data_IF_499617116198
#
_entry.id   IF_499617116198
#
_cell.length_a   1.000
_cell.length_b   1.000
_cell.length_c   1.000
_cell.angle_alpha   90.00
_cell.angle_beta   90.00
_cell.angle_gamma   90.00
#
_symmetry.space_group_name_H-M   'P 1'
#
loop_
_entity.id
_entity.type
_entity.pdbx_description
1 polymer ?
#
# COMPACT_ATOMS: atom_id res chain seq x y z
N UNK A 1 12.08 -10.66 14.65
CA UNK A 1 12.73 -9.44 14.53
C UNK A 1 11.69 -8.99 15.88
N UNK A 2 12.41 -8.29 16.54
CA UNK A 2 11.53 -8.13 18.30
C UNK A 2 11.81 -6.66 18.33
N UNK A 3 10.71 -5.74 18.47
CA UNK A 3 11.07 -4.30 19.11
C UNK A 3 11.56 -3.55 18.39
N UNK A 4 11.61 -3.75 17.26
CA UNK A 4 12.43 -2.94 16.12
C UNK A 4 12.38 -0.91 16.62
N UNK A 5 13.10 0.02 16.86
CA UNK A 5 12.16 1.19 17.30
C UNK A 5 11.66 1.90 15.95
N UNK A 6 12.04 1.73 14.58
CA UNK A 6 11.13 2.01 13.63
C UNK A 6 10.69 1.42 12.67
N UNK A 7 11.31 -0.11 12.66
CA UNK A 7 10.87 -0.64 11.04
C UNK A 7 11.65 -2.16 11.60
N UNK A 8 10.60 -3.13 10.95
CA UNK A 8 11.38 -4.63 11.21
C UNK A 8 12.53 -4.48 10.35
N UNK A 9 11.72 -4.68 9.22
CA UNK A 9 12.14 -4.77 7.33
C UNK A 9 11.63 -3.27 6.55
N UNK A 10 12.74 -3.00 6.24
CA UNK A 10 12.64 -1.97 4.96
C UNK A 10 13.24 -2.08 3.93
N UNK A 11 12.75 -1.56 3.06
CA UNK A 11 12.77 -1.64 1.42
C UNK A 11 12.23 -0.75 1.03
N UNK A 12 12.79 0.49 0.31
CA UNK A 12 13.01 1.72 -0.69
C UNK A 12 12.64 1.40 -1.97
N UNK A 13 13.00 0.61 -2.70
CA UNK A 13 13.48 0.37 -4.27
C UNK A 13 13.69 -0.88 -4.99
N UNK A 14 12.83 -1.31 -5.63
CA UNK A 14 13.49 -2.46 -6.53
C UNK A 14 13.01 -2.09 -8.04
N UNK A 15 14.45 -2.06 -8.17
CA UNK A 15 14.75 -1.63 -9.83
C UNK A 15 14.01 -2.17 -10.88
N UNK A 16 13.09 -1.99 -11.78
CA UNK A 16 12.50 -2.44 -12.43
C UNK A 16 12.99 -3.74 -13.70
N UNK A 17 14.38 -3.00 -14.04
CA UNK A 17 15.10 -3.82 -14.86
C UNK A 17 15.68 -5.42 -14.74
N UNK A 18 14.98 -5.37 -13.03
CA UNK A 18 16.01 -6.65 -12.58
C UNK A 18 14.13 -7.68 -12.22
N UNK A 19 13.27 -6.77 -12.29
CA UNK A 19 12.10 -7.32 -12.19
C UNK A 19 11.10 -8.08 -13.26
N UNK A 20 11.10 -9.54 -13.07
CA UNK A 20 10.22 -10.20 -14.27
C UNK A 20 8.55 -10.81 -13.81
N UNK A 21 8.25 -10.57 -12.69
CA UNK A 21 7.26 -10.99 -11.92
C UNK A 21 7.63 -10.85 -10.37
N UNK A 22 6.44 -12.02 -9.64
CA UNK A 22 6.73 -12.13 -8.08
C UNK A 22 7.20 -13.47 -7.60
N UNK A 23 7.36 -13.26 -6.57
CA UNK A 23 8.53 -14.48 -6.16
C UNK A 23 10.27 -14.54 -6.03
N UNK A 24 10.15 -15.61 -6.01
CA UNK A 24 12.22 -15.86 -5.86
C UNK A 24 12.96 -15.72 -7.07
N UNK A 25 11.97 -16.21 -8.34
CA UNK A 25 12.26 -16.30 -9.63
C UNK A 25 12.10 -15.22 -10.35
N UNK A 26 11.46 -14.19 -9.80
CA UNK A 26 11.05 -13.05 -10.53
C UNK A 26 10.80 -11.67 -10.29
N UNK A 27 11.28 -11.90 -8.48
CA UNK A 27 10.81 -10.42 -7.90
C UNK A 27 12.04 -10.61 -6.83
N UNK A 28 11.76 -9.61 -6.17
CA UNK A 28 12.15 -9.32 -4.50
C UNK A 28 11.36 -10.23 -3.22
N UNK A 29 12.16 -10.83 -2.60
CA UNK A 29 11.58 -11.80 -1.53
C UNK A 29 12.10 -11.45 0.13
N UNK A 30 10.86 -11.02 1.01
CA UNK A 30 10.74 -11.32 2.28
C UNK A 30 10.18 -12.74 2.71
N UNK A 31 10.71 -13.88 3.26
CA UNK A 31 10.34 -14.59 3.66
C UNK A 31 10.86 -15.65 4.98
N UNK A 32 9.41 -16.14 5.45
CA UNK A 32 9.97 -17.19 6.71
C UNK A 32 10.36 -16.46 7.84
N UNK A 33 9.39 -15.26 7.84
CA UNK A 33 10.21 -14.33 9.28
C UNK A 33 8.83 -13.92 10.08
N UNK A 34 9.53 -13.84 11.48
CA UNK A 34 8.47 -13.71 12.52
C UNK A 34 9.44 -11.94 13.01
N UNK A 35 7.44 -10.75 12.93
CA UNK A 35 8.27 -9.76 13.28
C UNK A 35 7.06 -9.62 14.15
N UNK A 36 7.89 -9.19 15.35
CA UNK A 36 6.85 -8.79 16.60
C UNK A 36 7.46 -7.56 16.63
N UNK A 37 5.92 -6.89 16.98
CA UNK A 37 5.78 -4.91 17.00
C UNK A 37 6.58 -4.74 18.73
N UNK A 38 5.38 -5.53 19.63
CA UNK A 38 6.09 -5.75 21.10
C UNK A 38 6.26 -7.25 22.08
N UNK A 39 6.94 -6.36 22.68
CA UNK A 39 6.71 -7.88 23.79
C UNK A 39 7.21 -6.86 25.18
N UNK A 40 6.27 -6.91 26.15
CA UNK A 40 6.36 -6.47 27.32
C UNK A 40 7.41 -6.58 28.30
N UNK A 41 7.81 -7.72 28.40
CA UNK A 41 8.49 -8.27 28.95
C UNK A 41 9.93 -7.67 28.94
N UNK A 42 10.41 -6.84 27.86
CA UNK A 42 11.48 -6.31 27.34
C UNK A 42 11.48 -4.98 28.07
N UNK A 43 10.35 -4.28 28.89
CA UNK A 43 10.45 -2.99 29.23
C UNK A 43 10.75 -1.77 28.93
N UNK A 44 9.87 -1.54 27.58
CA UNK A 44 10.14 -0.72 26.71
C UNK A 44 9.30 0.32 27.49
N UNK A 45 7.94 -0.14 27.92
CA UNK A 45 6.86 0.47 28.51
C UNK A 45 5.49 0.18 27.90
N UNK A 46 4.20 0.43 27.95
CA UNK A 46 3.34 0.14 27.73
C UNK A 46 2.49 0.45 26.20
N UNK A 47 3.42 1.74 25.80
CA UNK A 47 3.48 2.12 24.37
C UNK A 47 4.25 1.94 23.50
N UNK A 48 5.08 1.38 23.91
CA UNK A 48 6.60 1.10 22.77
C UNK A 48 5.70 0.15 21.71
N UNK A 49 6.31 0.44 20.75
CA UNK A 49 5.92 -0.90 19.44
C UNK A 49 6.57 -0.27 18.23
N UNK A 50 7.17 -1.26 17.40
CA UNK A 50 7.89 -1.11 16.20
C UNK A 50 6.83 -0.32 15.47
N UNK A 51 7.01 1.06 15.14
CA UNK A 51 5.83 1.60 14.18
C UNK A 51 6.12 0.90 12.78
N UNK A 52 6.27 0.28 12.02
CA UNK A 52 6.13 -0.74 11.08
C UNK A 52 6.66 -2.16 10.95
N UNK A 53 5.90 -3.09 10.85
CA UNK A 53 6.68 -4.13 10.86
C UNK A 53 7.73 -4.50 9.28
N UNK A 54 6.79 -4.34 8.60
CA UNK A 54 7.62 -4.40 6.83
C UNK A 54 7.02 -3.03 6.11
N UNK A 55 8.10 -2.12 6.17
CA UNK A 55 8.09 -0.98 4.84
C UNK A 55 7.98 -1.59 3.77
N UNK A 56 7.26 -1.28 2.97
CA UNK A 56 6.65 -1.66 1.55
C UNK A 56 8.14 -0.60 0.30
N UNK A 57 8.11 -0.98 -0.90
CA UNK A 57 9.14 -0.06 -1.56
C UNK A 57 8.03 1.04 -2.67
N UNK A 58 8.83 1.59 -3.50
CA UNK A 58 8.25 2.42 -3.77
C UNK A 58 8.36 1.70 -5.60
N UNK A 59 8.36 0.39 -5.38
CA UNK A 59 8.64 -0.35 -7.14
C UNK A 59 7.60 -1.47 -6.60
N UNK A 60 6.85 -2.12 -7.74
CA UNK A 60 6.54 -3.44 -7.85
C UNK A 60 7.43 -4.48 -7.97
N UNK A 61 7.07 -5.85 -7.51
CA UNK A 61 7.70 -6.87 -7.83
C UNK A 61 8.62 -7.50 -6.06
N UNK A 62 7.79 -6.51 -5.04
CA UNK A 62 7.57 -7.42 -3.71
C UNK A 62 7.06 -8.58 -3.49
N UNK A 63 7.70 -9.75 -3.17
CA UNK A 63 6.31 -10.24 -2.69
C UNK A 63 6.86 -10.66 -1.34
N UNK A 64 6.05 -10.96 -0.25
CA UNK A 64 6.14 -10.97 1.28
C UNK A 64 5.48 -12.76 1.28
N UNK A 65 6.20 -13.59 1.80
CA UNK A 65 5.86 -15.25 1.69
C UNK A 65 6.05 -15.32 3.18
N UNK A 66 5.03 -16.18 3.42
CA UNK A 66 5.27 -16.53 4.97
C UNK A 66 5.76 -16.03 5.98
N UNK A 67 5.03 -14.87 6.35
CA UNK A 67 5.66 -13.81 7.21
C UNK A 67 4.72 -13.75 8.31
N UNK A 68 4.93 -14.14 9.60
CA UNK A 68 4.37 -13.84 11.23
C UNK A 68 4.22 -12.28 11.71
N UNK A 69 3.18 -11.83 11.52
CA UNK A 69 2.99 -10.40 12.36
C UNK A 69 2.17 -10.58 13.99
N UNK A 70 3.10 -10.45 14.69
CA UNK A 70 3.04 -10.56 16.00
C UNK A 70 2.98 -8.87 16.88
N UNK A 71 1.57 -8.98 17.81
CA UNK A 71 1.27 -7.79 18.35
C UNK A 71 1.36 -6.13 17.56
N UNK A 72 1.16 -6.38 16.29
CA UNK A 72 0.53 -5.00 15.84
C UNK A 72 -0.77 -4.20 16.13
N UNK A 73 -1.17 -3.86 17.78
CA UNK A 73 -2.39 -3.71 18.60
C UNK A 73 -2.01 -2.60 18.98
N UNK A 74 -1.14 -1.86 18.93
CA UNK A 74 -1.05 -0.39 20.01
C UNK A 74 -0.68 0.64 19.15
N UNK A 75 -1.62 1.91 19.68
CA UNK A 75 -1.72 2.81 18.67
C UNK A 75 -0.88 3.40 18.14
N UNK A 76 -0.82 4.04 16.99
CA UNK A 76 0.27 4.49 15.82
C UNK A 76 1.34 3.23 15.07
N UNK A 77 0.98 1.68 15.49
CA UNK A 77 1.87 1.13 15.35
C UNK A 77 1.05 0.60 14.08
N UNK A 78 1.54 -0.36 13.22
CA UNK A 78 1.02 -0.96 11.76
C UNK A 78 2.17 -2.50 11.53
N UNK A 79 1.65 -3.56 11.26
CA UNK A 79 2.52 -4.39 10.38
C UNK A 79 2.75 -4.01 9.21
N UNK A 80 1.95 -4.12 8.34
CA UNK A 80 2.62 -3.26 7.05
C UNK A 80 2.46 -1.71 6.75
N UNK A 81 3.43 -1.38 6.29
CA UNK A 81 3.34 0.36 5.55
C UNK A 81 4.27 0.23 4.31
N UNK A 82 4.86 1.71 3.97
CA UNK A 82 5.00 2.14 3.19
C UNK A 82 6.08 3.35 2.96
N UNK A 83 7.40 2.67 2.42
CA UNK A 83 8.17 3.81 2.46
C UNK A 83 8.27 5.11 2.42
N UNK A 84 9.65 5.84 2.65
CA UNK A 84 9.47 7.26 2.20
C UNK A 84 10.92 7.34 1.57
N UNK A 85 11.41 7.90 1.19
CA UNK A 85 12.38 8.28 0.28
C UNK A 85 12.96 9.66 0.27
N UNK A 86 13.75 10.42 1.49
CA UNK A 86 14.17 11.39 1.29
C UNK A 86 14.95 11.87 -0.30
N UNK A 87 15.13 12.97 -0.68
CA UNK A 87 15.39 13.47 -1.62
C UNK A 87 14.74 12.75 -3.08
N UNK A 88 13.73 11.89 -3.22
CA UNK A 88 13.16 10.88 -3.92
C UNK A 88 12.08 11.08 -3.99
N UNK A 89 11.06 10.68 -2.82
CA UNK A 89 9.57 11.22 -2.93
C UNK A 89 9.48 11.05 -1.01
N UNK A 90 8.66 11.78 -0.50
CA UNK A 90 8.30 11.87 0.57
C UNK A 90 6.70 12.22 1.03
N UNK A 91 6.04 12.73 0.38
CA UNK A 91 4.41 13.07 0.12
C UNK A 91 3.75 12.64 -0.78
N UNK A 92 2.78 11.94 -0.88
CA UNK A 92 1.58 11.83 -2.52
C UNK A 92 2.22 11.05 -2.94
N UNK A 93 3.33 10.08 -2.66
CA UNK A 93 3.92 8.62 -3.95
C UNK A 93 3.18 7.97 -3.46
N UNK A 94 3.21 6.88 -4.88
CA UNK A 94 2.66 5.03 -4.84
C UNK A 94 1.51 4.92 -6.16
N UNK A 95 1.02 4.22 -5.40
CA UNK A 95 0.11 3.15 -6.79
C UNK A 95 1.21 1.85 -7.06
N UNK A 96 2.34 1.55 -6.41
CA UNK A 96 2.94 0.09 -6.76
C UNK A 96 2.21 -0.46 -5.50
N UNK A 97 2.36 -1.87 -6.06
CA UNK A 97 1.86 -3.56 -5.42
C UNK A 97 2.91 -4.19 -5.05
N UNK A 98 2.54 -4.84 -4.15
CA UNK A 98 3.13 -5.84 -3.41
C UNK A 98 2.54 -6.90 -2.76
N UNK A 99 2.95 -8.39 -3.17
CA UNK A 99 2.05 -9.78 -3.40
C UNK A 99 2.45 -10.27 -1.73
N UNK A 100 1.67 -10.60 -1.13
CA UNK A 100 1.39 -11.54 -0.32
C UNK A 100 1.27 -13.10 -0.28
N UNK A 101 1.70 -13.71 0.13
CA UNK A 101 0.94 -15.27 0.83
C UNK A 101 1.76 -15.87 2.53
N UNK A 102 0.65 -16.74 2.67
CA UNK A 102 1.01 -17.57 3.85
C UNK A 102 1.70 -16.79 4.99
N UNK A 103 0.85 -15.14 5.54
CA UNK A 103 1.06 -14.26 5.93
C UNK A 103 -0.16 -14.74 7.50
N UNK A 104 0.27 -14.56 8.31
CA UNK A 104 -0.12 -15.02 9.69
C UNK A 104 -0.41 -14.07 10.31
N UNK A 105 -1.55 -13.91 11.36
CA UNK A 105 -1.42 -12.66 12.39
C UNK A 105 -1.74 -13.15 13.52
N UNK A 106 -1.20 -12.71 14.85
CA UNK A 106 -0.93 -12.99 15.89
C UNK A 106 -1.61 -11.80 17.36
N UNK A 107 -2.12 -11.67 18.00
CA UNK A 107 -2.73 -9.82 18.60
C UNK A 107 -2.39 -9.04 17.61
N UNK A 108 -2.87 -8.85 16.59
CA UNK A 108 -2.55 -7.74 15.62
C UNK A 108 -4.24 -7.20 15.10
N UNK A 109 -4.34 -6.37 15.14
CA UNK A 109 -5.49 -5.34 15.06
C UNK A 109 -5.31 -4.28 14.01
N UNK A 110 -3.80 -3.99 13.82
CA UNK A 110 -3.04 -2.60 12.87
C UNK A 110 -2.49 -3.60 11.80
N UNK A 111 -3.12 -4.40 11.04
CA UNK A 111 -2.33 -5.11 9.64
C UNK A 111 -2.28 -3.78 9.05
N UNK A 112 -2.77 -2.79 8.67
CA UNK A 112 -1.23 -1.90 7.59
C UNK A 112 -2.16 -0.33 8.19
N UNK A 113 -1.14 0.85 7.60
CA UNK A 113 -1.18 1.95 8.13
C UNK A 113 -0.82 2.85 6.60
N UNK A 114 -1.71 3.56 6.34
CA UNK A 114 -1.47 4.16 4.91
C UNK A 114 -1.41 5.69 5.30
N UNK A 115 -0.98 6.45 4.61
CA UNK A 115 -0.88 8.05 4.53
C UNK A 115 -1.65 8.37 3.57
N UNK A 116 -2.15 7.90 2.73
CA UNK A 116 -2.76 8.85 1.47
C UNK A 116 -3.54 7.64 0.68
N UNK A 117 -4.67 8.88 -0.18
CA UNK A 117 -5.24 7.92 -1.20
C UNK A 117 -4.21 7.50 -2.44
N UNK A 118 -4.26 6.23 -3.09
CA UNK A 118 -3.66 5.64 -4.06
C UNK A 118 -2.17 5.31 -3.97
N UNK A 119 -2.11 4.93 -2.22
CA UNK A 119 -0.32 4.94 -1.78
C UNK A 119 0.21 3.62 -2.28
N UNK A 120 -0.81 2.66 -2.35
CA UNK A 120 0.03 1.13 -2.30
C UNK A 120 -1.20 -0.14 -2.73
N UNK A 121 -0.79 -0.80 -3.37
CA UNK A 121 -2.32 -1.92 -3.26
C UNK A 121 -1.40 -3.46 -2.91
N UNK A 122 -1.87 -3.90 -1.88
CA UNK A 122 -1.68 -5.21 -1.12
C UNK A 122 -2.63 -6.35 -1.40
N UNK A 123 -1.39 -7.36 -2.81
CA UNK A 123 -2.36 -8.08 -3.04
C UNK A 123 -2.36 -9.79 -2.01
N UNK A 124 -3.19 -10.18 -2.39
CA UNK A 124 -3.38 -11.22 -0.85
C UNK A 124 -3.84 -12.42 -2.64
N UNK A 125 -2.97 -13.44 -2.40
CA UNK A 125 -2.69 -14.63 -3.51
C UNK A 125 -3.04 -15.69 -3.11
N UNK A 126 -3.54 -15.93 -1.68
CA UNK A 126 -3.58 -17.55 -1.09
C UNK A 126 -4.71 -17.16 -0.44
N UNK A 127 -5.64 -15.86 0.34
CA UNK A 127 -6.10 -15.45 0.95
C UNK A 127 -5.92 -15.50 2.40
N UNK A 128 -4.50 -15.68 3.17
CA UNK A 128 -3.62 -15.66 3.76
C UNK A 128 -3.80 -13.67 4.51
N UNK A 129 -3.76 -13.15 4.12
CA UNK A 129 -3.70 -11.90 4.33
C UNK A 129 -5.17 -11.11 4.50
N UNK A 130 -6.22 -11.65 3.96
CA UNK A 130 -7.37 -10.84 3.94
C UNK A 130 -8.50 -11.58 4.20
N UNK A 131 -8.51 -12.96 4.67
CA UNK A 131 -9.36 -14.16 4.42
C UNK A 131 -9.89 -14.49 3.15
N UNK A 132 -9.45 -14.16 1.79
CA UNK A 132 -9.96 -14.70 1.11
C UNK A 132 -8.95 -14.45 -0.38
N UNK A 133 -9.57 -15.11 -1.33
CA UNK A 133 -7.61 -15.27 -2.10
C UNK A 133 -8.00 -14.23 -3.17
N UNK A 134 -7.02 -13.53 -3.97
CA UNK A 134 -7.16 -12.59 -4.71
C UNK A 134 -7.81 -11.43 -4.10
N UNK A 135 -8.30 -11.19 -3.27
CA UNK A 135 -8.43 -9.98 -2.20
C UNK A 135 -7.43 -9.08 -2.31
N UNK A 136 -7.96 -7.81 -2.27
CA UNK A 136 -6.97 -6.33 -2.80
C UNK A 136 -6.88 -5.85 -1.59
N UNK A 137 -6.14 -4.80 -0.77
CA UNK A 137 -6.20 -4.31 0.39
C UNK A 137 -5.56 -3.10 -0.27
N UNK A 138 -6.25 -2.08 -0.21
CA UNK A 138 -5.89 -0.03 -0.93
C UNK A 138 -6.40 0.57 0.16
N UNK A 139 -5.84 1.69 -0.06
CA UNK A 139 -6.08 3.10 1.12
C UNK A 139 -7.51 3.32 0.07
N UNK A 140 -9.11 3.75 0.76
CA UNK A 140 -9.99 3.96 0.88
C UNK A 140 -9.84 5.33 -0.54
N UNK A 141 -10.55 5.15 -1.40
CA UNK A 141 -10.67 5.89 -2.94
C UNK A 141 -12.21 6.35 -2.86
N UNK A 142 -12.55 7.40 -3.42
CA UNK A 142 -14.04 7.21 -4.01
C UNK A 142 -14.24 7.12 -5.08
N UNK A 143 -13.06 6.18 -6.09
CA UNK A 143 -13.36 5.68 -7.00
C UNK A 143 -13.58 4.05 -6.97
N UNK A 144 -13.53 3.35 -5.61
CA UNK A 144 -14.10 2.36 -5.21
C UNK A 144 -15.63 2.06 -5.32
N UNK A 145 -15.86 0.68 -5.79
CA UNK A 145 -17.19 0.31 -6.11
C UNK A 145 -17.59 -0.07 -4.62
N UNK A 146 -18.53 0.47 -3.69
CA UNK A 146 -18.93 -0.16 -2.40
C UNK A 146 -19.45 -1.36 -2.31
N UNK A 147 -19.81 -2.18 -3.32
CA UNK A 147 -20.65 -3.25 -3.64
C UNK A 147 -19.58 -4.80 -3.46
N UNK A 148 -18.18 -3.70 -3.96
CA UNK A 148 -16.82 -4.56 -4.09
C UNK A 148 -15.71 -4.06 -3.37
N UNK A 149 -16.17 -3.29 -2.61
CA UNK A 149 -14.65 -3.03 -1.64
C UNK A 149 -15.63 -2.31 -0.29
N UNK A 150 -14.70 -2.57 1.10
CA UNK A 150 -15.13 -2.61 1.84
C UNK A 150 -14.33 -2.01 2.70
N UNK A 151 -14.32 -1.01 4.05
CA UNK A 151 -13.62 -0.26 4.78
C UNK A 151 -13.45 -1.28 5.98
N UNK A 152 -12.19 -1.33 6.22
CA UNK A 152 -11.91 -2.28 7.60
C UNK A 152 -10.76 -1.61 8.57
N UNK A 153 -11.58 -1.30 10.09
CA UNK A 153 -10.81 -0.96 11.22
C UNK A 153 -9.07 -1.14 10.73
N UNK A 154 -8.99 -2.71 10.86
CA UNK A 154 -7.42 -2.85 10.66
C UNK A 154 -6.67 -2.98 9.53
N UNK A 155 -6.82 -2.33 8.76
CA UNK A 155 -6.34 -1.39 7.09
C UNK A 155 -6.06 -0.18 7.68
N UNK A 156 -6.47 0.70 8.86
CA UNK A 156 -6.89 2.19 8.91
C UNK A 156 -5.82 2.61 9.40
N UNK A 157 -4.81 1.98 9.52
CA UNK A 157 -4.19 3.42 10.39
C UNK A 157 -3.16 4.38 9.84
N UNK A 158 -3.70 5.95 10.29
CA UNK A 158 -3.16 6.75 9.58
C UNK A 158 -4.22 7.33 8.35
N UNK A 159 -4.95 6.27 8.10
CA UNK A 159 -5.68 6.99 6.19
C UNK A 159 -6.55 5.62 6.43
N UNK A 160 -7.85 5.56 5.72
CA UNK A 160 -8.70 5.07 6.28
C UNK A 160 -8.31 3.44 4.60
N UNK A 161 -8.54 2.26 5.28
CA UNK A 161 -8.06 1.36 4.16
C UNK A 161 -9.52 0.07 3.79
N UNK A 162 -9.69 -0.47 2.80
CA UNK A 162 -10.54 -0.77 2.15
C UNK A 162 -10.06 -2.22 1.74
N UNK A 163 -10.94 -3.70 2.05
CA UNK A 163 -10.71 -4.81 1.41
C UNK A 163 -11.22 -5.04 0.10
N UNK A 164 -10.95 -4.87 -1.14
CA UNK A 164 -11.54 -5.42 -2.40
C UNK A 164 -11.93 -6.62 -2.44
N UNK A 165 -12.56 -7.08 -3.38
CA UNK A 165 -12.48 -8.87 -4.07
C UNK A 165 -11.82 -8.88 -5.56
N UNK A 166 -11.91 -10.13 -5.56
CA UNK A 166 -11.14 -10.75 -6.54
C UNK A 166 -11.66 -10.12 -7.74
N UNK A 167 -12.81 -9.64 -8.24
CA UNK A 167 -13.24 -9.01 -9.29
C UNK A 167 -12.25 -8.02 -9.60
N UNK A 168 -12.10 -6.86 -8.19
CA UNK A 168 -11.62 -5.59 -8.50
C UNK A 168 -10.31 -5.55 -8.74
N UNK A 169 -10.29 -4.61 -10.13
CA UNK A 169 -8.77 -4.64 -10.75
C UNK A 169 -7.88 -3.21 -10.64
N UNK A 170 -6.49 -2.97 -10.43
CA UNK A 170 -6.33 -2.07 -10.17
C UNK A 170 -5.33 -1.49 -11.34
N UNK A 171 -4.98 -0.77 -11.90
CA UNK A 171 -4.34 0.11 -12.86
C UNK A 171 -3.49 1.03 -12.20
N UNK A 172 -1.93 1.11 -12.41
CA UNK A 172 -1.38 2.64 -11.99
C UNK A 172 -1.47 3.50 -13.19
N UNK A 173 -1.92 4.75 -13.07
CA UNK A 173 -1.96 5.51 -13.92
C UNK A 173 -0.34 7.00 -13.41
N UNK A 174 0.72 7.46 -14.21
CA UNK A 174 1.41 7.89 -13.61
C UNK A 174 1.79 9.07 -14.51
N UNK A 175 1.89 10.21 -14.58
CA UNK A 175 1.80 11.51 -15.27
C UNK A 175 3.51 12.36 -15.34
N UNK A 176 4.80 11.33 -16.11
CA UNK A 176 5.78 11.78 -16.03
C UNK A 176 6.23 12.69 -16.47
N UNK A 177 6.55 13.90 -16.68
CA UNK A 177 6.82 15.20 -17.52
C UNK A 177 5.63 15.30 -18.72
N UNK A 178 4.21 15.76 -18.29
CA UNK A 178 3.23 16.06 -18.60
C UNK A 178 3.23 17.41 -19.93
N UNK A 179 2.74 17.24 -20.82
CA UNK A 179 2.75 17.74 -21.95
C UNK A 179 1.54 18.35 -22.52
N UNK A 180 1.40 20.00 -21.99
CA UNK A 180 1.99 20.82 -22.53
C UNK A 180 2.59 20.96 -20.75
N UNK A 181 3.55 21.80 -20.63
CA UNK A 181 4.42 21.78 -18.97
C UNK A 181 3.42 22.77 -18.24
N UNK A 182 2.59 23.49 -18.50
CA UNK A 182 1.08 24.07 -18.12
C UNK A 182 0.41 22.86 -17.18
N UNK A 183 0.48 21.76 -17.32
CA UNK A 183 -0.44 21.02 -16.69
C UNK A 183 0.54 20.33 -15.44
N UNK A 184 1.50 21.02 -15.00
CA UNK A 184 2.65 20.93 -13.99
C UNK A 184 1.78 21.41 -12.75
N UNK A 185 1.43 21.23 -11.25
CA UNK A 185 0.89 21.43 -10.54
C UNK A 185 -0.93 22.00 -10.59
N UNK A 186 -1.52 21.00 -11.19
CA UNK A 186 -2.80 21.33 -11.51
C UNK A 186 -2.84 19.85 -10.98
N UNK A 187 -4.49 20.08 -11.14
CA UNK A 187 -5.29 18.60 -9.98
C UNK A 187 -5.60 17.71 -11.69
N UNK A 188 -5.20 16.50 -11.58
CA UNK A 188 -5.91 15.20 -11.94
C UNK A 188 -7.14 14.99 -11.91
N UNK A 189 -8.05 14.92 -11.96
CA UNK A 189 -9.76 14.64 -11.61
C UNK A 189 -10.29 13.43 -12.31
N UNK A 190 -9.79 12.57 -11.40
CA UNK A 190 -10.55 11.10 -12.04
C UNK A 190 -11.91 10.96 -12.05
N UNK A 191 -12.66 10.13 -12.42
CA UNK A 191 -14.54 10.25 -12.11
C UNK A 191 -14.37 8.87 -12.80
N UNK A 192 -15.48 8.17 -12.06
CA UNK A 192 -16.03 6.95 -12.67
C UNK A 192 -17.77 6.97 -12.13
N UNK A 193 -18.36 6.02 -12.34
CA UNK A 193 -20.01 5.39 -11.96
C UNK A 193 -19.90 5.91 -10.22
N UNK A 194 -18.57 5.53 -9.25
CA UNK A 194 -19.22 5.64 -7.80
C UNK A 194 -18.63 7.04 -6.99
N UNK A 195 -17.43 7.43 -7.66
CA UNK A 195 -17.39 9.15 -7.38
C UNK A 195 -16.22 9.38 -8.14
N UNK A 196 -15.24 10.38 -7.56
CA UNK A 196 -14.23 10.86 -7.86
C UNK A 196 -13.04 11.00 -7.05
N UNK A 197 -11.58 11.35 -7.53
CA UNK A 197 -10.77 11.07 -6.80
C UNK A 197 -9.90 12.35 -7.46
N UNK A 198 -9.23 13.17 -6.58
CA UNK A 198 -8.39 14.03 -7.04
C UNK A 198 -6.83 14.05 -6.74
N UNK A 199 -5.75 14.50 -7.80
CA UNK A 199 -4.56 14.16 -7.43
C UNK A 199 -3.81 15.10 -7.95
N UNK A 200 -3.08 15.67 -6.99
CA UNK A 200 -1.55 17.42 -8.04
C UNK A 200 -1.04 16.35 -8.79
N UNK A 201 -1.32 17.13 -9.72
CA UNK A 201 0.43 16.56 -11.00
C UNK A 201 1.70 17.47 -10.72
N UNK A 202 2.29 16.47 -9.83
CA UNK A 202 3.54 16.84 -9.81
C UNK A 202 4.80 16.68 -10.68
N UNK A 203 6.10 17.20 -10.64
CA UNK A 203 7.25 16.18 -11.46
C UNK A 203 7.47 14.89 -11.18
N UNK A 204 7.52 14.52 -10.04
CA UNK A 204 7.64 13.12 -9.47
C UNK A 204 7.43 12.01 -10.25
N UNK A 205 8.14 11.27 -10.46
CA UNK A 205 7.69 10.15 -11.50
C UNK A 205 7.26 8.85 -10.56
N UNK A 206 6.98 9.02 -9.16
CA UNK A 206 6.39 8.53 -8.50
C UNK A 206 5.35 8.71 -7.63
N UNK A 207 4.30 9.32 -8.34
CA UNK A 207 2.71 9.66 -7.88
C UNK A 207 2.18 8.52 -9.16
N UNK A 208 1.80 7.67 -8.35
CA UNK A 208 0.58 6.75 -8.84
C UNK A 208 -0.92 6.99 -8.61
N UNK A 209 -1.68 6.77 -9.47
CA UNK A 209 -2.88 6.96 -8.82
C UNK A 209 -3.66 5.28 -9.46
N UNK A 210 -4.33 5.11 -8.45
CA UNK A 210 -5.15 3.38 -8.50
C UNK A 210 -6.25 3.67 -9.38
N UNK A 211 -6.38 2.94 -10.81
CA UNK A 211 -7.75 3.27 -11.27
C UNK A 211 -8.82 1.79 -11.09
N UNK A 212 -9.52 1.67 -10.33
CA UNK A 212 -10.12 0.20 -10.42
C UNK A 212 -11.10 0.04 -12.00
N UNK A 213 -10.51 -0.56 -12.63
CA UNK A 213 -10.81 -1.26 -14.17
C UNK A 213 -11.79 -1.94 -13.90
N UNK A 214 -13.35 -2.00 -14.14
CA UNK A 214 -14.33 -2.54 -14.66
C UNK A 214 -14.71 -2.25 -15.90
N UNK A 215 -15.67 -2.47 -16.46
CA UNK A 215 -16.26 -2.18 -18.30
C UNK A 215 -16.27 -0.89 -18.66
N UNK A 216 -16.21 0.19 -17.59
CA UNK A 216 -16.99 1.56 -17.49
C UNK A 216 -16.54 2.31 -17.68
N UNK A 217 -16.66 3.42 -18.89
CA UNK A 217 -15.74 4.80 -19.03
C UNK A 217 -15.11 5.26 -18.18
N UNK A 218 -14.17 5.47 -17.83
CA UNK A 218 -13.68 6.32 -16.94
C UNK A 218 -13.10 7.58 -17.70
N UNK A 219 -13.55 8.79 -17.43
CA UNK A 219 -13.13 10.20 -17.78
C UNK A 219 -11.43 10.97 -16.79
N UNK A 220 -10.88 10.78 -17.35
CA UNK A 220 -9.78 11.69 -16.35
C UNK A 220 -9.86 13.34 -17.45
N UNK A 221 -9.86 14.22 -17.08
CA UNK A 221 -9.70 15.82 -16.85
C UNK A 221 -9.19 16.37 -15.89
N UNK A 222 -8.36 17.67 -17.11
CA UNK A 222 -7.79 18.50 -16.44
C UNK A 222 -8.76 20.16 -16.34
N UNK A 223 -8.74 20.06 -14.53
CA UNK A 223 -9.42 22.00 -14.36
C UNK A 223 -8.50 22.94 -14.17
N UNK A 224 -8.94 23.53 -15.33
CA UNK A 224 -8.52 25.48 -15.42
C UNK A 224 -9.04 26.22 -14.02
N UNK A 225 -7.60 25.94 -13.40
CA UNK A 225 -7.99 27.27 -12.38
C UNK A 225 -7.76 28.38 -13.25
#
# INVERSE_FOLDING_TARGET
>A
MVNNEIAGIETKRILSPYVRGWGETGGAVIKNTTIVGHVDELGLGPNYCTVRGIILPFDDGLSIMSVTFVNFDRPMCSAIGVTSIDGTCVDRCGGWSARFSGIQFFNTSNKAGFRWEHEVVLIDSDGSLTGNRNHKVVPRSGLLDPLHCTEKAEWSVGYPGAVCDATVSFHRLALNNPSPSSLLAKNIILSNSHGTAEQSINQSINQGLLINAPTVQQTAGFCRQ
#
